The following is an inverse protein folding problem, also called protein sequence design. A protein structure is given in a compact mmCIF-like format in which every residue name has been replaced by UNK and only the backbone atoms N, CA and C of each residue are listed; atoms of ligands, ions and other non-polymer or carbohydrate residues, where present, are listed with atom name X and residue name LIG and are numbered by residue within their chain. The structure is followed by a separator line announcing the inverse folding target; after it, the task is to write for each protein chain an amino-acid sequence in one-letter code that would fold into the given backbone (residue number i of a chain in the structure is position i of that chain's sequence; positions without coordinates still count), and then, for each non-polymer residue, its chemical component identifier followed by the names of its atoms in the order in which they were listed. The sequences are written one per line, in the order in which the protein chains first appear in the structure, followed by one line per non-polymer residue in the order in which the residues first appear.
data_IF_763637094331
#
_entry.id   IF_763637094331
#
_cell.length_a   1.000
_cell.length_b   1.000
_cell.length_c   1.000
_cell.angle_alpha   90.00
_cell.angle_beta   90.00
_cell.angle_gamma   90.00
#
_symmetry.space_group_name_H-M   'P 1'
#
loop_
_entity.id
_entity.type
_entity.pdbx_description
1 polymer ?
#
# COMPACT_ATOMS: atom_id res chain seq x y z
N UNK A 1 15.78 22.10 10.54
CA UNK A 1 15.13 20.74 9.64
C UNK A 1 13.88 20.59 9.44
N UNK A 2 12.88 21.56 8.18
CA UNK A 2 11.62 21.19 8.27
C UNK A 2 11.46 19.76 7.37
N UNK A 3 10.61 19.23 8.67
CA UNK A 3 9.95 17.43 7.70
C UNK A 3 8.97 18.58 6.83
N UNK A 4 8.49 18.15 5.76
CA UNK A 4 7.66 18.25 4.70
C UNK A 4 6.14 18.29 4.98
N UNK A 5 5.08 18.68 5.26
CA UNK A 5 3.89 18.44 6.16
C UNK A 5 3.03 17.50 5.41
N UNK A 6 3.49 16.53 3.98
CA UNK A 6 3.06 15.78 3.86
C UNK A 6 2.82 14.31 4.43
N UNK A 7 4.62 14.11 5.37
CA UNK A 7 4.11 13.15 6.37
C UNK A 7 3.12 13.30 7.38
N UNK A 8 2.21 14.47 7.51
CA UNK A 8 1.57 14.35 8.61
C UNK A 8 0.06 13.85 8.54
N UNK A 9 -0.06 13.32 6.79
CA UNK A 9 -1.90 12.97 6.39
C UNK A 9 -1.45 11.39 6.16
N UNK A 10 -0.14 10.88 6.59
CA UNK A 10 -0.12 9.39 5.79
C UNK A 10 0.02 8.64 7.04
N UNK A 11 -0.98 7.36 8.20
CA UNK A 11 -0.97 7.19 9.25
C UNK A 11 -0.10 5.47 8.59
N UNK A 12 0.17 5.24 6.94
CA UNK A 12 1.66 4.41 6.82
C UNK A 12 2.88 5.08 6.76
N UNK A 13 3.60 4.34 6.57
CA UNK A 13 5.22 4.74 5.88
C UNK A 13 5.02 4.47 4.26
N UNK A 14 6.34 4.68 3.92
CA UNK A 14 5.92 3.91 2.01
C UNK A 14 6.08 2.40 2.23
N UNK A 15 6.87 1.63 3.46
CA UNK A 15 6.69 0.38 2.98
C UNK A 15 5.78 -0.51 3.71
N UNK A 16 5.36 0.19 4.47
CA UNK A 16 3.62 -0.11 4.74
C UNK A 16 2.96 0.13 3.93
N UNK A 17 2.58 1.02 3.65
CA UNK A 17 1.82 1.36 1.74
C UNK A 17 1.99 0.49 1.45
N UNK A 18 3.41 -0.12 0.71
CA UNK A 18 3.69 -1.11 -0.36
C UNK A 18 3.34 -2.46 -0.07
N UNK A 19 3.82 -3.06 0.71
CA UNK A 19 3.37 -4.40 1.55
C UNK A 19 1.83 -4.32 1.27
N UNK A 20 0.74 -3.30 2.26
CA UNK A 20 -1.00 -3.34 1.85
C UNK A 20 -1.05 -3.29 0.23
N UNK A 21 -0.39 -2.92 -0.82
CA UNK A 21 -0.39 -2.65 -1.93
C UNK A 21 -0.54 -4.27 -2.69
N UNK A 22 0.81 -4.76 -2.53
CA UNK A 22 1.40 -6.31 -2.91
C UNK A 22 -0.01 -7.57 -1.93
N UNK A 23 -0.50 -7.11 -0.90
CA UNK A 23 -1.18 -8.03 -0.23
C UNK A 23 -2.59 -7.58 -0.92
N UNK A 24 -3.02 -6.83 -1.33
CA UNK A 24 -4.07 -6.67 -2.17
C UNK A 24 -4.03 -7.47 -3.91
N UNK A 25 -3.12 -6.86 -3.73
CA UNK A 25 -2.89 -7.62 -5.49
C UNK A 25 -2.50 -9.46 -5.57
N UNK A 26 -2.77 -9.78 -4.05
CA UNK A 26 -2.98 -11.15 -3.97
C UNK A 26 -1.25 -11.98 -3.84
N UNK A 27 -0.34 -11.22 -2.99
CA UNK A 27 1.11 -11.45 -3.16
C UNK A 27 0.76 -12.15 -1.46
N UNK A 28 1.50 -13.23 -1.70
CA UNK A 28 1.01 -14.14 -0.41
C UNK A 28 2.23 -13.42 0.80
N UNK A 29 1.20 -14.09 1.91
CA UNK A 29 1.98 -13.12 3.76
C UNK A 29 3.28 -13.52 3.61
N UNK A 30 4.17 -14.70 3.22
CA UNK A 30 5.10 -15.65 3.81
C UNK A 30 6.41 -14.54 2.75
N UNK A 31 6.09 -14.28 1.55
CA UNK A 31 6.81 -13.37 0.91
C UNK A 31 7.07 -12.07 1.10
N UNK A 32 5.44 -11.35 1.68
CA UNK A 32 5.85 -10.13 2.50
C UNK A 32 6.18 -9.90 3.85
N UNK A 33 6.53 -11.05 4.85
CA UNK A 33 7.01 -10.67 5.75
C UNK A 33 8.48 -11.00 5.39
N UNK A 34 8.62 -11.60 4.45
CA UNK A 34 10.42 -11.96 4.05
C UNK A 34 10.94 -10.21 3.50
N UNK A 35 10.06 -9.81 2.53
CA UNK A 35 10.75 -8.59 1.99
C UNK A 35 10.53 -7.35 2.57
N UNK A 36 9.47 -7.33 3.11
CA UNK A 36 9.45 -5.82 3.89
C UNK A 36 9.64 -5.88 5.62
N UNK A 37 10.33 -7.24 6.39
CA UNK A 37 10.46 -7.15 7.35
C UNK A 37 9.30 -7.08 8.40
N UNK A 38 7.76 -6.98 8.06
CA UNK A 38 6.60 -6.31 8.47
C UNK A 38 5.75 -7.35 8.80
N UNK A 39 4.77 -7.08 9.77
CA UNK A 39 3.61 -8.07 10.15
C UNK A 39 2.68 -7.47 8.77
N UNK A 40 2.02 -8.26 8.31
CA UNK A 40 1.07 -7.80 7.30
C UNK A 40 -0.20 -7.96 8.21
N UNK A 41 -0.34 -8.71 8.97
CA UNK A 41 -1.85 -8.88 9.98
C UNK A 41 -2.10 -7.59 10.65
N UNK A 42 -0.92 -7.47 10.89
CA UNK A 42 -0.76 -6.31 12.26
C UNK A 42 -1.03 -4.76 11.25
N UNK A 43 -0.60 -5.04 9.97
CA UNK A 43 -0.82 -3.65 8.90
C UNK A 43 -2.28 -3.42 8.38
N UNK A 44 -2.63 -5.00 8.39
CA UNK A 44 -4.12 -4.90 7.69
C UNK A 44 -4.90 -4.67 9.22
N UNK A 45 -4.52 -4.92 10.27
CA UNK A 45 -5.73 -4.87 11.45
C UNK A 45 -5.81 -3.11 11.47
N UNK A 46 -4.54 -2.72 11.80
CA UNK A 46 -4.41 -0.88 11.86
C UNK A 46 -5.03 -0.60 10.58
N UNK A 47 -5.00 -0.59 9.32
CA UNK A 47 -5.25 -0.15 7.95
C UNK A 47 -6.98 -0.14 8.06
N UNK A 48 -8.22 -1.11 8.55
CA UNK A 48 -9.17 -1.81 8.72
C UNK A 48 -9.71 -0.70 10.23
N UNK A 49 -8.75 -0.36 10.93
CA UNK A 49 -9.54 0.73 12.13
C UNK A 49 -8.70 1.96 11.45
N UNK A 50 -9.00 2.38 10.47
CA UNK A 50 -8.35 3.58 10.74
C UNK A 50 -9.97 4.68 10.21
N UNK A 51 -10.18 6.26 10.27
CA UNK A 51 -11.45 6.70 9.99
C UNK A 51 -11.90 6.45 8.54
N UNK A 52 -13.33 6.63 8.72
CA UNK A 52 -13.70 6.01 7.21
C UNK A 52 -13.48 6.54 6.12
N UNK A 53 -12.73 8.33 6.23
CA UNK A 53 -12.43 8.95 5.21
C UNK A 53 -11.32 8.57 4.89
N UNK A 54 -10.08 8.55 5.70
CA UNK A 54 -9.13 7.86 5.85
C UNK A 54 -8.60 6.42 5.02
N UNK A 55 -9.50 5.61 4.90
CA UNK A 55 -9.20 4.25 5.14
C UNK A 55 -10.47 4.25 3.76
N UNK A 56 -10.64 4.96 2.90
CA UNK A 56 -11.78 5.36 1.79
C UNK A 56 -10.25 6.27 0.64
N UNK A 57 -9.79 7.24 1.31
CA UNK A 57 -8.61 7.51 0.68
C UNK A 57 -7.39 6.62 -0.11
N UNK A 58 -7.04 5.80 1.30
CA UNK A 58 -6.20 4.76 1.18
C UNK A 58 -6.61 3.78 -0.27
N UNK A 59 -7.94 2.96 0.24
CA UNK A 59 -8.17 2.51 -1.12
C UNK A 59 -8.21 2.51 -2.04
N UNK A 60 -8.78 4.05 -2.60
CA UNK A 60 -8.35 4.59 -3.79
C UNK A 60 -7.03 5.04 -4.15
N UNK A 61 -5.96 5.54 -3.08
CA UNK A 61 -4.53 5.16 -3.98
C UNK A 61 -4.13 3.99 -4.48
N UNK A 62 -4.45 2.67 -3.31
CA UNK A 62 -4.04 1.42 -3.31
C UNK A 62 -4.56 0.57 -5.05
N UNK A 63 -5.86 1.22 -5.27
CA UNK A 63 -6.58 0.87 -6.59
C UNK A 63 -6.27 1.58 -7.70
N UNK A 64 -5.87 2.99 -7.20
CA UNK A 64 -5.50 4.08 -8.38
C UNK A 64 -3.98 3.99 -9.28
N UNK A 65 -3.56 3.29 -8.81
CA UNK A 65 -2.10 2.53 -9.43
C UNK A 65 -1.93 1.74 -10.67
N UNK A 66 -2.65 1.75 -11.65
CA UNK A 66 -3.16 0.17 -12.50
C UNK A 66 -1.79 -0.25 -12.59
N UNK A 67 -1.44 -1.27 -12.14
CA UNK A 67 -0.42 -2.44 -13.40
C UNK A 67 -0.65 -2.07 -14.67
N UNK A 68 -0.52 -1.06 -15.14
CA UNK A 68 -0.80 -1.31 -16.99
C UNK A 68 -0.74 -2.42 -17.38
N UNK A 69 -0.75 -3.02 -17.86
CA UNK A 69 -1.11 -4.46 -18.44
C UNK A 69 -0.28 -3.83 -20.36
N UNK A 70 -0.24 -2.65 -20.10
CA UNK A 70 -0.19 -2.21 -21.63
C UNK A 70 1.55 -1.77 -21.91
N UNK A 71 2.44 -2.01 -20.83
CA UNK A 71 4.19 -2.27 -21.18
C UNK A 71 4.44 -3.39 -22.14
N UNK A 72 3.08 -4.36 -21.99
CA UNK A 72 3.37 -6.19 -22.48
C UNK A 72 3.11 -6.69 -23.40
N UNK A 73 2.49 -5.66 -24.76
CA UNK A 73 1.98 -6.14 -25.89
C UNK A 73 1.33 -5.14 -26.60
N UNK A 74 2.22 -4.22 -27.18
CA UNK A 74 2.09 -3.04 -28.32
C UNK A 74 3.54 -2.82 -29.12
N UNK A 75 4.21 -3.96 -29.14
CA UNK A 75 5.39 -3.54 -30.66
C UNK A 75 5.01 -4.53 -31.37
N UNK A 76 4.31 -5.01 -32.03
CA UNK A 76 4.43 -5.88 -32.68
C UNK A 76 3.38 -5.85 -34.02
#
# INVERSE_FOLDING_TARGET
MSIPSAELANPFTSAEFELLRQFYAGVPTRVLRREFALDPWALLNRHRHLPPAQHQRLLHELRARPTSPEEIATTG
#
